data_IF_693425897446
#
_entry.id   IF_693425897446
#
_cell.length_a   1.000
_cell.length_b   1.000
_cell.length_c   1.000
_cell.angle_alpha   90.00
_cell.angle_beta   90.00
_cell.angle_gamma   90.00
#
_symmetry.space_group_name_H-M   'P 1'
#
loop_
_entity.id
_entity.type
_entity.pdbx_description
1 polymer ?
#
# COMPACT_ATOMS: atom_id res chain seq x y z
N UNK A 1 -6.43 5.55 -1.65
CA UNK A 1 -5.59 4.47 -1.26
C UNK A 1 -4.76 4.73 -2.13
N UNK A 2 -3.28 4.35 -1.57
CA UNK A 2 -1.81 5.10 -2.56
C UNK A 2 -1.32 3.47 -2.97
N UNK A 3 -1.27 2.99 -4.09
CA UNK A 3 -0.33 2.32 -4.14
C UNK A 3 0.86 2.34 -5.10
N UNK A 4 1.97 1.81 -4.46
CA UNK A 4 3.36 1.94 -5.06
C UNK A 4 3.89 0.11 -5.89
N UNK A 5 3.36 0.79 -7.54
CA UNK A 5 4.44 -0.09 -7.87
C UNK A 5 4.37 -0.35 -9.70
N UNK A 6 4.24 1.04 -9.75
CA UNK A 6 4.68 1.13 -11.45
C UNK A 6 5.59 0.11 -12.00
N UNK A 7 5.60 -1.12 -12.05
CA UNK A 7 5.82 -2.22 -12.76
C UNK A 7 5.57 -3.66 -12.32
N UNK A 8 4.60 -3.89 -11.23
CA UNK A 8 3.66 -5.01 -10.96
C UNK A 8 2.56 -5.13 -11.20
N UNK A 9 2.05 -5.29 -12.75
CA UNK A 9 0.44 -5.59 -13.60
C UNK A 9 -0.22 -6.27 -12.20
N UNK A 10 -0.15 -6.95 -11.49
CA UNK A 10 -1.22 -7.62 -10.40
C UNK A 10 -1.42 -6.36 -8.99
N UNK A 11 -0.45 -5.56 -9.11
CA UNK A 11 -0.97 -4.56 -8.24
C UNK A 11 -1.68 -3.39 -9.01
N UNK A 12 -0.99 -3.16 -9.98
CA UNK A 12 -2.23 -2.29 -11.54
C UNK A 12 -3.45 -2.64 -11.47
N UNK A 13 -3.41 -3.90 -11.62
CA UNK A 13 -5.05 -4.40 -11.43
C UNK A 13 -5.41 -4.46 -10.29
N UNK A 14 -5.21 -4.35 -9.17
CA UNK A 14 -5.76 -4.43 -8.09
C UNK A 14 -5.97 -3.07 -7.92
N UNK A 15 -4.90 -1.81 -8.12
CA UNK A 15 -5.85 -0.46 -8.03
C UNK A 15 -6.79 -0.22 -8.95
N UNK A 16 -7.22 -0.58 -9.91
CA UNK A 16 -8.00 -0.15 -11.13
C UNK A 16 -9.36 -0.90 -10.60
N UNK A 17 -9.04 -2.41 -9.54
CA UNK A 17 -10.44 -2.61 -9.35
C UNK A 17 -10.62 -2.25 -8.23
N UNK A 18 -10.08 -1.40 -7.26
CA UNK A 18 -10.50 -0.42 -6.33
C UNK A 18 -11.11 0.26 -6.46
N UNK A 19 -10.90 1.32 -7.49
CA UNK A 19 -11.12 2.32 -8.60
C UNK A 19 -12.75 2.26 -8.75
N UNK A 20 -12.72 1.43 -9.55
CA UNK A 20 -13.98 0.50 -9.71
C UNK A 20 -15.25 -0.11 -8.62
N UNK A 21 -14.52 -0.29 -7.14
CA UNK A 21 -15.63 -0.69 -6.15
C UNK A 21 -15.27 1.24 -5.79
N UNK A 22 -15.29 2.28 -6.00
CA UNK A 22 -15.27 3.25 -5.52
C UNK A 22 -14.72 4.13 -4.40
N UNK A 23 -13.17 2.85 -4.31
CA UNK A 23 -12.25 3.79 -3.23
C UNK A 23 -11.33 4.81 -4.30
N UNK A 24 -11.50 5.47 -4.05
CA UNK A 24 -10.41 6.74 -4.60
C UNK A 24 -8.82 5.86 -4.04
N UNK A 25 -8.26 6.06 -5.40
CA UNK A 25 -6.88 5.09 -5.34
C UNK A 25 -6.05 5.65 -6.48
N UNK A 26 -4.92 5.79 -5.93
CA UNK A 26 -3.92 6.77 -6.99
C UNK A 26 -2.85 5.65 -7.13
N UNK A 27 -2.40 4.97 -8.44
CA UNK A 27 -1.35 4.03 -8.65
C UNK A 27 0.05 4.39 -8.88
N UNK A 28 0.83 4.31 -8.64
CA UNK A 28 2.08 4.98 -9.14
C UNK A 28 3.59 4.08 -9.12
N UNK A 29 4.39 5.06 -9.48
CA UNK A 29 6.21 3.96 -9.19
C UNK A 29 6.35 4.17 -8.05
N UNK A 30 7.11 3.12 -7.34
CA UNK A 30 7.85 3.31 -5.89
C UNK A 30 8.80 4.56 -5.40
N UNK A 31 8.89 5.32 -6.48
CA UNK A 31 9.94 6.44 -6.93
C UNK A 31 9.07 7.63 -6.37
N UNK A 32 7.59 7.74 -6.72
CA UNK A 32 6.60 8.81 -6.23
C UNK A 32 6.48 8.53 -4.93
N UNK A 33 6.46 7.46 -3.94
CA UNK A 33 6.68 7.78 -2.43
C UNK A 33 6.73 8.16 -1.72
N UNK A 34 7.82 9.36 -1.87
CA UNK A 34 8.20 10.73 -1.06
C UNK A 34 6.95 11.84 -1.29
N UNK A 35 6.62 11.69 -2.87
CA UNK A 35 5.62 12.44 -2.90
C UNK A 35 4.41 12.33 -2.45
N UNK A 36 4.18 11.34 -3.03
CA UNK A 36 2.50 10.66 -1.86
C UNK A 36 2.45 10.77 -0.74
N UNK A 37 3.60 10.72 -0.25
CA UNK A 37 3.47 10.80 1.40
C UNK A 37 2.89 12.21 1.89
N UNK A 38 3.52 13.00 1.04
CA UNK A 38 3.26 14.35 1.72
C UNK A 38 1.85 15.18 1.05
N UNK A 39 1.63 14.46 -0.06
CA UNK A 39 -0.14 14.44 -0.62
C UNK A 39 -1.32 13.71 0.73
N UNK A 40 -0.54 12.85 0.99
CA UNK A 40 -1.23 12.02 1.53
C UNK A 40 -1.11 13.18 3.31
N UNK A 41 -0.26 13.31 3.73
CA UNK A 41 -0.50 14.23 4.55
C UNK A 41 -1.16 15.75 4.52
N UNK A 42 -1.56 16.12 3.16
CA UNK A 42 -1.75 17.03 3.08
C UNK A 42 -3.20 17.19 2.78
N UNK A 43 -3.79 16.28 2.22
CA UNK A 43 -5.29 15.51 1.63
C UNK A 43 -5.71 15.33 3.35
N UNK A 44 -4.80 14.69 4.07
CA UNK A 44 -5.37 14.64 5.92
C UNK A 44 -5.20 15.80 5.92
N UNK A 45 -4.38 16.76 6.34
CA UNK A 45 -4.48 18.16 7.51
C UNK A 45 -5.56 18.56 6.83
N UNK A 46 -6.21 18.72 5.28
CA UNK A 46 -7.32 19.32 4.73
C UNK A 46 -8.42 18.94 5.12
N UNK A 47 -8.65 17.48 5.77
CA UNK A 47 -9.80 16.90 6.00
C UNK A 47 -10.48 16.40 4.63
N UNK A 48 -9.78 16.58 3.31
CA UNK A 48 -10.59 15.53 1.78
C UNK A 48 -10.07 13.89 1.99
N UNK A 49 -9.47 14.09 2.87
CA UNK A 49 -9.33 12.40 3.34
C UNK A 49 -8.60 12.46 4.82
N UNK A 50 -9.91 10.99 5.29
CA UNK A 50 -9.78 10.92 6.56
C UNK A 50 -9.14 9.33 7.17
N UNK A 51 -9.00 8.76 5.94
CA UNK A 51 -8.01 7.44 6.05
C UNK A 51 -7.28 6.86 5.14
N UNK A 52 -6.38 6.49 5.49
CA UNK A 52 -5.04 6.28 4.30
C UNK A 52 -4.98 4.62 4.69
N UNK A 53 -4.93 4.07 3.27
CA UNK A 53 -4.51 2.89 3.46
C UNK A 53 -3.23 2.72 2.38
N UNK A 54 -2.07 1.85 2.51
CA UNK A 54 -1.11 1.56 1.67
C UNK A 54 -0.83 0.58 0.85
N UNK A 55 -0.77 -0.27 0.13
CA UNK A 55 -0.18 -1.22 -0.34
C UNK A 55 1.30 -0.78 -1.49
N UNK A 56 1.87 -1.63 -1.58
CA UNK A 56 3.55 -2.04 -2.48
C UNK A 56 3.68 -3.48 -2.25
N UNK A 57 3.83 -3.40 -3.58
CA UNK A 57 5.12 -4.86 -3.87
C UNK A 57 6.32 -4.63 -4.12
N UNK A 58 7.18 -5.49 -3.89
CA UNK A 58 8.95 -5.26 -4.18
C UNK A 58 9.62 -3.99 -3.48
N UNK A 59 9.77 -3.05 -4.53
CA UNK A 59 10.46 -1.83 -4.22
C UNK A 59 9.26 -1.27 -3.23
N UNK A 60 7.97 -1.28 -4.05
CA UNK A 60 6.98 -0.32 -3.47
C UNK A 60 6.77 -0.95 -2.22
N UNK A 61 6.69 -2.63 -1.86
CA UNK A 61 6.69 -2.34 -0.32
C UNK A 61 7.40 -1.59 0.59
N UNK A 62 8.46 -1.49 0.39
CA UNK A 62 9.83 -0.76 1.18
C UNK A 62 9.53 0.48 0.99
N UNK A 63 9.05 1.19 0.18
CA UNK A 63 8.75 2.85 -0.21
C UNK A 63 7.43 2.46 0.56
N UNK A 64 6.50 1.98 0.53
CA UNK A 64 5.21 1.96 1.63
C UNK A 64 5.41 1.84 2.87
N UNK A 65 6.77 0.79 3.42
CA UNK A 65 6.68 1.11 4.91
C UNK A 65 7.18 2.43 5.19
N UNK A 66 7.85 2.92 3.91
CA UNK A 66 9.09 4.76 4.33
C UNK A 66 7.53 5.59 4.49
N UNK A 67 6.77 5.25 3.52
CA UNK A 67 6.05 6.37 3.54
C UNK A 67 4.95 6.51 4.72
N UNK A 68 4.86 4.97 5.10
CA UNK A 68 3.72 5.26 6.49
C UNK A 68 4.84 5.61 7.80
N UNK A 69 5.80 5.84 7.85
CA UNK A 69 6.83 6.26 9.03
C UNK A 69 6.95 8.07 8.48
N UNK A 70 6.93 8.27 7.66
CA UNK A 70 6.63 9.58 7.13
C UNK A 70 5.90 10.32 7.13
N UNK A 71 4.30 9.71 7.27
CA UNK A 71 2.94 9.74 7.77
C UNK A 71 3.01 9.73 9.26
N UNK A 72 3.56 8.96 10.21
CA UNK A 72 4.25 8.83 11.22
C UNK A 72 4.72 10.30 12.03
N UNK A 73 5.54 10.25 11.56
CA UNK A 73 6.35 11.90 12.10
C UNK A 73 5.88 12.75 11.77
N UNK A 74 4.49 12.82 10.92
CA UNK A 74 3.71 14.22 10.49
C UNK A 74 2.20 14.15 11.53
N UNK A 75 2.60 13.21 12.57
CA UNK A 75 1.31 12.83 12.94
C UNK A 75 -0.14 12.19 12.97
N UNK A 76 0.18 11.34 10.85
CA UNK A 76 -1.14 11.08 10.29
C UNK A 76 -1.17 9.72 10.52
N UNK A 77 -1.90 9.54 10.58
CA UNK A 77 -2.39 7.65 11.41
C UNK A 77 -2.81 6.92 9.86
N UNK A 78 -2.30 5.88 9.79
CA UNK A 78 -2.58 4.84 8.26
C UNK A 78 -3.09 3.56 9.22
N UNK A 79 -4.47 4.04 8.50
CA UNK A 79 -5.61 2.57 8.78
C UNK A 79 -4.96 0.88 8.66
N UNK A 80 -4.52 0.79 7.39
CA UNK A 80 -3.69 -0.23 6.87
C UNK A 80 -2.76 0.13 6.09
N UNK A 81 -1.65 -0.88 6.49
CA UNK A 81 -0.22 -1.03 5.27
C UNK A 81 -0.22 -2.39 5.22
N UNK A 82 -0.38 -2.94 3.82
CA UNK A 82 0.12 -4.35 3.11
C UNK A 82 1.49 -4.10 2.12
N UNK A 83 2.04 -5.31 2.41
CA UNK A 83 3.84 -4.81 2.01
C UNK A 83 3.70 -6.72 1.03
N UNK A 84 3.80 -6.49 0.25
CA UNK A 84 4.09 -7.87 -0.91
C UNK A 84 5.25 -8.15 -0.79
N UNK A 85 6.24 -8.76 -0.72
CA UNK A 85 7.61 -9.03 -0.95
C UNK A 85 8.30 -8.22 -0.61
N UNK A 86 8.68 -7.97 -0.08
CA UNK A 86 8.99 -5.98 0.17
C UNK A 86 10.64 -6.53 0.27
N UNK A 87 11.46 -5.59 -0.86
CA UNK A 87 12.75 -5.36 -0.60
C UNK A 87 13.29 -5.17 0.56
N UNK A 88 14.68 -5.75 0.83
CA UNK A 88 15.24 -5.83 2.46
C UNK A 88 14.16 -5.50 3.39
N UNK A 89 13.16 -5.78 3.76
CA UNK A 89 12.17 -6.51 4.19
C UNK A 89 11.10 -4.92 4.27
N UNK A 90 10.48 -5.08 5.72
CA UNK A 90 9.66 -4.28 6.24
C UNK A 90 9.33 -4.25 7.24
N UNK A 91 8.83 -2.95 8.42
CA UNK A 91 8.41 -3.34 9.70
C UNK A 91 7.39 -1.45 9.19
N UNK A 92 6.26 -2.27 10.20
CA UNK A 92 5.61 -1.29 10.30
C UNK A 92 6.24 -0.11 11.02
N UNK A 93 5.72 1.15 10.81
CA UNK A 93 5.25 2.39 11.55
C UNK A 93 4.46 2.26 13.06
N UNK A 94 4.85 3.08 14.30
CA UNK A 94 3.79 3.06 15.53
C UNK A 94 2.71 3.34 15.02
N UNK A 95 2.44 4.73 14.04
CA UNK A 95 1.28 4.69 13.24
C UNK A 95 0.11 4.11 12.47
N UNK A 96 0.32 2.96 12.38
CA UNK A 96 -0.33 1.75 11.46
C UNK A 96 -1.53 1.06 12.39
N UNK A 97 -2.51 1.18 12.44
CA UNK A 97 -3.12 0.46 13.28
C UNK A 97 -3.17 -1.18 12.32
N UNK A 98 -3.56 -1.62 11.20
CA UNK A 98 -3.72 -2.92 10.73
C UNK A 98 -2.32 -2.85 9.63
N UNK A 99 -1.33 -4.34 9.64
CA UNK A 99 -0.21 -4.14 8.91
C UNK A 99 -0.16 -5.97 8.56
N UNK A 100 0.04 -5.85 7.11
CA UNK A 100 0.23 -7.45 6.35
C UNK A 100 0.96 -7.51 5.87
N UNK A 101 2.02 -8.32 6.23
CA UNK A 101 3.12 -8.52 4.86
C UNK A 101 3.30 -10.19 4.52
N UNK A 102 3.32 -9.72 3.18
CA UNK A 102 3.19 -11.48 2.55
C UNK A 102 4.54 -11.68 1.70
N UNK A 103 4.67 -12.90 2.11
CA UNK A 103 5.84 -13.56 1.03
C UNK A 103 5.28 -14.27 0.39
N UNK A 104 6.13 -14.73 -0.96
CA UNK A 104 5.64 -15.95 -1.57
C UNK A 104 5.67 -17.25 -1.14
N UNK A 105 4.25 -18.10 -1.63
CA UNK A 105 3.64 -19.54 -0.83
C UNK A 105 4.87 -20.16 -1.79
N UNK A 106 4.48 -21.66 -1.22
CA UNK A 106 5.40 -22.78 -1.79
C UNK A 106 4.23 -22.90 -2.98
N UNK A 107 5.25 -22.61 -4.35
CA UNK A 107 4.91 -22.61 -5.55
C UNK A 107 4.68 -21.24 -6.34
N UNK A 108 4.52 -19.95 -5.29
CA UNK A 108 4.41 -18.78 -5.94
C UNK A 108 5.89 -18.43 -6.00
N UNK A 109 5.91 -17.02 -6.83
CA UNK A 109 7.01 -16.39 -7.19
C UNK A 109 7.41 -14.62 -6.73
N UNK A 110 8.24 -14.20 -6.91
CA UNK A 110 8.08 -12.99 -6.40
C UNK A 110 6.51 -12.09 -6.89
N UNK A 111 6.34 -12.51 -8.43
CA UNK A 111 4.98 -11.48 -9.28
C UNK A 111 3.59 -12.47 -9.27
N UNK A 112 4.06 -13.65 -9.25
CA UNK A 112 2.60 -14.35 -8.93
C UNK A 112 1.91 -14.74 -7.70
N UNK A 113 2.98 -14.29 -7.03
CA UNK A 113 2.48 -14.08 -5.76
C UNK A 113 0.71 -13.29 -5.32
N UNK A 114 1.26 -12.03 -6.17
CA UNK A 114 -0.09 -10.86 -6.34
C UNK A 114 -1.40 -11.35 -6.40
N UNK A 115 -1.54 -12.37 -7.79
CA UNK A 115 -2.61 -13.06 -8.41
C UNK A 115 -3.12 -14.20 -7.10
N UNK A 116 -2.73 -14.81 -6.62
CA UNK A 116 -2.64 -15.89 -5.20
C UNK A 116 -3.25 -14.93 -4.12
N UNK A 117 -2.84 -13.96 -4.23
CA UNK A 117 -3.24 -13.27 -3.08
C UNK A 117 -4.27 -11.71 -3.13
N UNK A 118 -4.87 -12.06 -4.29
CA UNK A 118 -6.28 -10.82 -4.46
C UNK A 118 -7.06 -10.94 -3.70
N UNK A 119 -7.63 -12.32 -3.51
CA UNK A 119 -9.02 -11.82 -2.16
C UNK A 119 -8.54 -11.72 -1.08
N UNK A 120 -7.35 -11.69 -0.16
CA UNK A 120 -6.64 -11.87 0.92
C UNK A 120 -6.27 -9.89 0.72
N UNK A 121 -6.01 -9.33 -0.59
CA UNK A 121 -6.01 -8.05 -0.58
C UNK A 121 -7.23 -7.15 -0.67
N UNK A 122 -8.27 -8.15 -1.24
CA UNK A 122 -9.44 -6.91 -1.15
C UNK A 122 -9.94 -7.18 0.55
N UNK A 123 -10.22 -8.54 1.29
CA UNK A 123 -10.48 -8.13 2.44
C UNK A 123 -10.18 -7.21 3.29
N UNK A 124 -8.94 -7.24 2.94
CA UNK A 124 -7.89 -6.02 4.16
C UNK A 124 -8.41 -4.63 3.40
N UNK A 125 -8.70 -3.98 2.21
CA UNK A 125 -8.64 -2.91 1.75
C UNK A 125 -10.43 -2.19 1.67
N UNK A 126 -11.43 -3.60 1.79
CA UNK A 126 -12.57 -3.40 1.62
C UNK A 126 -13.60 -3.01 2.83
N UNK A 127 -12.67 -4.56 3.72
CA UNK A 127 -12.89 -4.72 5.04
C UNK A 127 -14.07 -5.93 4.92
N UNK A 128 -14.13 -6.96 4.19
CA UNK A 128 -15.24 -8.12 4.10
C UNK A 128 -14.17 -9.32 3.60
#
# INVERSE_FOLDING_TARGET
MLGLGNNSPGLAEFGDRMQRAGVGTTVANHSYGPLLAQEAIAEYRSGRTSSIKIVGHSLGGSAAARMAAALARAGVPVQLLVTLDPVGGSAPSSNVRRYANFVPRTGEDHFTMIAGRMPELYAYVLGR
#
